data_IF_320936584388
#
_entry.id   IF_320936584388
#
_cell.length_a   1.000
_cell.length_b   1.000
_cell.length_c   1.000
_cell.angle_alpha   90.00
_cell.angle_beta   90.00
_cell.angle_gamma   90.00
#
_symmetry.space_group_name_H-M   'P 1'
#
loop_
_entity.id
_entity.type
_entity.pdbx_description
1 polymer ?
#
# COMPACT_ATOMS: atom_id res chain seq x y z
N UNK A 1 29.86 42.19 -6.81
CA UNK A 1 28.74 40.90 -7.60
C UNK A 1 29.22 39.76 -6.27
N UNK A 2 28.56 39.52 -5.58
CA UNK A 2 28.35 38.13 -4.36
C UNK A 2 26.95 37.58 -4.70
N UNK A 3 27.18 36.15 -5.58
CA UNK A 3 26.26 35.23 -5.46
C UNK A 3 25.71 34.88 -4.25
N UNK A 4 24.71 35.30 -3.91
CA UNK A 4 23.76 34.52 -3.05
C UNK A 4 22.97 33.21 -3.60
N UNK A 5 23.27 31.73 -2.90
CA UNK A 5 23.20 30.77 -3.24
C UNK A 5 21.49 30.79 -2.39
N UNK A 6 20.52 31.20 -3.47
CA UNK A 6 18.86 31.17 -3.22
C UNK A 6 18.73 29.80 -3.13
N UNK A 7 18.99 29.09 -2.03
CA UNK A 7 18.61 28.19 -0.98
C UNK A 7 17.59 28.43 -0.43
N UNK A 8 16.14 27.84 -0.56
CA UNK A 8 15.10 28.15 0.51
C UNK A 8 15.61 27.68 1.96
N UNK A 9 15.76 28.75 2.96
CA UNK A 9 15.71 28.81 4.30
C UNK A 9 14.49 28.94 4.98
N UNK A 10 13.65 27.39 4.90
CA UNK A 10 12.69 27.35 6.09
C UNK A 10 13.55 27.45 7.46
N UNK A 11 13.06 28.67 8.26
CA UNK A 11 13.56 28.21 9.73
C UNK A 11 13.12 26.93 10.64
N UNK A 12 12.32 26.30 9.98
CA UNK A 12 11.74 25.03 10.72
C UNK A 12 13.10 23.52 10.93
N UNK A 13 13.80 23.69 10.05
CA UNK A 13 14.45 22.65 9.72
C UNK A 13 15.96 22.64 9.98
N UNK A 14 16.48 22.25 11.50
CA UNK A 14 16.99 22.21 12.29
C UNK A 14 19.05 22.28 11.78
N UNK A 15 18.96 21.23 10.24
CA UNK A 15 20.25 21.39 9.89
C UNK A 15 19.69 21.32 7.96
N UNK A 16 20.69 21.37 6.83
CA UNK A 16 19.93 21.64 5.61
C UNK A 16 20.39 19.68 5.54
N UNK A 17 19.51 19.36 4.89
CA UNK A 17 19.29 17.54 4.34
C UNK A 17 19.76 17.36 3.47
N UNK A 18 20.36 18.33 2.84
CA UNK A 18 21.01 18.43 1.25
C UNK A 18 22.35 18.19 1.42
N UNK A 19 23.13 17.29 1.06
CA UNK A 19 24.44 16.69 0.45
C UNK A 19 25.44 16.94 -0.87
N UNK A 20 26.54 17.25 -0.57
CA UNK A 20 27.17 17.44 -1.90
C UNK A 20 26.69 16.84 -3.46
N UNK A 21 26.56 17.12 -4.47
CA UNK A 21 26.18 16.47 -6.32
C UNK A 21 27.49 14.64 -5.96
N UNK A 22 26.78 13.79 -6.10
CA UNK A 22 27.61 12.53 -6.52
C UNK A 22 27.49 11.90 -4.97
N UNK A 23 27.08 12.54 -3.86
CA UNK A 23 26.75 11.31 -2.59
C UNK A 23 25.36 10.31 -2.70
N UNK A 24 25.48 9.61 -2.07
CA UNK A 24 23.93 8.61 -2.18
C UNK A 24 23.09 9.03 -0.58
N UNK A 25 23.65 10.07 -0.26
CA UNK A 25 22.61 11.11 0.78
C UNK A 25 22.18 12.41 -0.30
N UNK A 26 20.88 12.65 0.11
CA UNK A 26 20.02 12.28 1.23
C UNK A 26 19.27 10.73 1.34
N UNK A 27 19.03 10.03 2.09
CA UNK A 27 18.52 8.65 1.94
C UNK A 27 17.64 8.32 2.95
N UNK A 28 16.48 7.90 2.76
CA UNK A 28 15.49 7.28 3.69
C UNK A 28 15.87 7.34 5.44
N UNK A 29 17.25 6.73 5.69
CA UNK A 29 17.40 6.84 6.69
C UNK A 29 18.21 7.38 7.66
N UNK A 30 18.40 8.79 6.34
CA UNK A 30 18.86 10.34 6.76
C UNK A 30 17.40 11.25 7.01
N UNK A 31 15.91 10.47 7.25
CA UNK A 31 14.99 11.77 6.82
C UNK A 31 14.75 12.30 8.28
N UNK A 32 14.32 13.10 7.86
CA UNK A 32 13.46 13.79 9.65
C UNK A 32 13.19 12.48 10.15
N UNK A 33 13.23 12.66 11.92
CA UNK A 33 12.99 12.23 12.58
C UNK A 33 11.46 11.85 13.22
N UNK A 34 11.07 12.91 12.89
CA UNK A 34 9.23 13.31 12.97
C UNK A 34 8.47 12.90 11.86
N UNK A 35 7.27 12.61 12.35
CA UNK A 35 6.51 12.34 11.29
C UNK A 35 4.90 13.26 11.51
N UNK A 36 4.40 13.53 10.57
CA UNK A 36 2.97 13.93 11.21
C UNK A 36 1.77 13.48 10.18
N UNK A 37 1.00 12.81 10.96
CA UNK A 37 -0.19 12.02 9.96
C UNK A 37 -1.12 12.84 10.44
N UNK A 38 -2.51 12.91 9.37
CA UNK A 38 -3.36 12.95 9.63
C UNK A 38 -4.79 12.02 9.87
N UNK A 39 -5.23 11.48 10.83
CA UNK A 39 -6.13 10.50 10.90
C UNK A 39 -7.81 11.15 10.65
N UNK A 40 -8.43 10.82 9.90
CA UNK A 40 -9.72 11.16 9.65
C UNK A 40 -10.80 10.94 10.80
N UNK A 41 -11.00 9.76 11.37
CA UNK A 41 -11.26 9.41 11.96
C UNK A 41 -10.60 8.62 13.86
N UNK A 42 -9.92 9.43 14.50
CA UNK A 42 -9.86 8.13 16.06
C UNK A 42 -10.71 8.19 16.82
N UNK A 43 -11.48 7.54 17.64
CA UNK A 43 -11.83 7.47 19.08
C UNK A 43 -13.39 7.66 19.21
N UNK A 44 -14.41 8.05 19.78
CA UNK A 44 -15.34 7.55 19.83
C UNK A 44 -16.30 9.08 19.47
N UNK A 45 -15.63 10.57 18.94
CA UNK A 45 -15.97 11.67 19.14
C UNK A 45 -15.81 11.94 17.21
N UNK A 46 -15.40 11.19 16.77
CA UNK A 46 -15.88 11.36 15.08
C UNK A 46 -14.77 12.99 14.84
N UNK A 47 -13.50 13.11 15.49
CA UNK A 47 -12.61 14.61 15.06
C UNK A 47 -11.48 13.96 14.30
N UNK A 48 -11.04 14.54 13.28
CA UNK A 48 -10.25 14.57 12.74
C UNK A 48 -9.03 15.50 13.33
N UNK A 49 -8.35 14.20 13.80
CA UNK A 49 -6.82 14.27 14.48
C UNK A 49 -5.60 14.55 13.76
N UNK A 50 -4.76 15.73 14.08
CA UNK A 50 -3.06 14.82 13.78
C UNK A 50 -2.35 14.20 14.77
N UNK A 51 -1.39 13.41 14.30
CA UNK A 51 -1.03 12.68 15.01
C UNK A 51 0.36 13.49 14.73
N UNK A 52 1.39 13.84 16.01
CA UNK A 52 2.67 13.67 15.59
C UNK A 52 3.32 12.82 16.49
N UNK A 53 4.49 12.53 15.87
CA UNK A 53 5.24 11.31 16.73
C UNK A 53 7.12 11.63 16.07
N UNK A 54 7.46 11.13 17.39
CA UNK A 54 9.47 11.16 17.46
C UNK A 54 9.65 9.73 17.02
N UNK A 55 10.32 9.36 16.20
CA UNK A 55 11.19 8.24 15.78
C UNK A 55 12.70 8.15 16.41
N UNK A 56 13.29 7.02 16.30
CA UNK A 56 14.48 6.59 16.86
C UNK A 56 16.06 7.03 15.69
N UNK A 57 14.70 6.73 13.89
CA UNK A 57 15.55 6.92 12.82
C UNK A 57 14.38 7.57 11.60
N UNK A 58 15.04 8.64 11.02
CA UNK A 58 14.41 8.63 9.54
C UNK A 58 13.24 7.74 8.74
N UNK A 59 13.95 6.37 9.23
CA UNK A 59 13.22 5.37 8.25
C UNK A 59 11.56 4.94 8.37
N UNK A 60 11.39 4.67 10.41
CA UNK A 60 10.47 4.46 10.63
C UNK A 60 9.40 5.83 10.86
N UNK A 61 10.16 6.92 11.16
CA UNK A 61 9.43 8.13 10.57
C UNK A 61 9.10 8.06 8.75
N UNK A 62 9.45 8.09 7.48
CA UNK A 62 8.94 7.80 6.50
C UNK A 62 7.74 6.49 6.85
N UNK A 63 8.50 5.62 6.74
CA UNK A 63 7.47 4.87 7.02
C UNK A 63 6.32 4.61 8.02
N UNK A 64 5.84 5.25 8.91
CA UNK A 64 4.83 5.47 9.87
C UNK A 64 3.82 6.39 8.48
N UNK A 65 4.32 7.60 7.86
CA UNK A 65 3.10 8.39 7.05
C UNK A 65 2.86 7.74 5.87
N UNK A 66 3.57 6.31 5.46
CA UNK A 66 2.91 4.93 4.47
C UNK A 66 1.78 4.31 5.28
N UNK A 67 1.95 4.36 6.62
CA UNK A 67 1.43 2.95 7.39
C UNK A 67 -0.25 2.82 7.01
N UNK A 68 -0.66 2.08 6.38
CA UNK A 68 -1.96 1.80 6.23
C UNK A 68 -2.40 0.11 7.18
N UNK A 69 -4.07 0.37 7.40
CA UNK A 69 -4.22 -1.13 7.92
C UNK A 69 -5.27 -1.94 6.95
N UNK A 70 -5.68 -1.03 6.20
CA UNK A 70 -6.08 -1.65 4.43
C UNK A 70 -5.91 -0.69 2.82
N UNK A 71 -6.55 -1.62 1.94
CA UNK A 71 -6.02 -0.78 0.76
C UNK A 71 -7.60 -1.64 0.48
N UNK A 72 -8.03 -0.29 -0.44
CA UNK A 72 -9.62 -0.95 -0.94
C UNK A 72 -9.61 0.02 -2.24
N UNK A 73 -10.49 -0.65 -3.42
CA UNK A 73 -10.91 -0.37 -4.61
C UNK A 73 -11.95 -1.24 -5.25
N UNK A 74 -12.19 -0.74 -6.63
CA UNK A 74 -13.34 -1.44 -7.44
C UNK A 74 -12.10 -2.45 -8.25
N UNK A 75 -13.27 -3.65 -8.59
CA UNK A 75 -12.76 -4.50 -10.01
C UNK A 75 -13.81 -4.85 -11.04
N UNK A 76 -13.51 -4.82 -12.56
CA UNK A 76 -14.16 -4.82 -13.52
C UNK A 76 -13.43 -6.09 -14.01
N UNK A 77 -14.11 -7.25 -14.46
CA UNK A 77 -13.79 -8.20 -14.88
C UNK A 77 -14.77 -8.85 -16.09
N UNK A 78 -16.05 -7.82 -16.56
CA UNK A 78 -16.80 -8.29 -16.93
C UNK A 78 -16.36 -8.79 -18.37
N UNK A 79 -16.57 -10.09 -19.19
CA UNK A 79 -15.80 -10.70 -20.27
C UNK A 79 -16.72 -9.82 -21.41
N UNK A 80 -17.69 -9.50 -21.52
CA UNK A 80 -18.89 -9.22 -22.29
C UNK A 80 -18.35 -8.07 -22.99
N UNK A 81 -17.75 -7.08 -21.92
CA UNK A 81 -17.08 -5.55 -22.49
C UNK A 81 -15.48 -5.92 -22.96
N UNK A 82 -14.51 -7.01 -22.64
CA UNK A 82 -13.25 -6.95 -22.56
C UNK A 82 -13.07 -6.50 -21.45
N UNK A 83 -13.25 -6.24 -20.27
CA UNK A 83 -12.91 -5.69 -18.84
C UNK A 83 -11.95 -6.80 -18.16
N UNK A 84 -10.97 -5.80 -18.16
CA UNK A 84 -9.31 -6.58 -17.16
C UNK A 84 -9.53 -5.72 -15.80
N UNK A 85 -9.06 -5.73 -14.59
CA UNK A 85 -8.52 -4.72 -13.61
C UNK A 85 -7.24 -5.82 -13.03
N UNK A 86 -6.12 -4.95 -12.89
CA UNK A 86 -4.92 -5.21 -11.93
C UNK A 86 -4.82 -3.87 -10.97
N UNK A 87 -4.20 -4.63 -9.33
CA UNK A 87 -3.93 -3.68 -8.60
C UNK A 87 -2.86 -3.66 -8.64
N UNK A 88 -1.69 -2.62 -8.31
CA UNK A 88 -0.43 -2.90 -8.00
C UNK A 88 -0.46 -1.89 -6.59
N UNK A 89 0.50 -3.06 -5.77
CA UNK A 89 0.99 -2.23 -3.87
C UNK A 89 2.23 -2.82 -3.93
N UNK A 90 2.55 -1.47 -3.48
CA UNK A 90 3.82 -1.06 -3.34
C UNK A 90 4.22 -1.01 -1.94
N UNK A 91 5.33 -1.86 -0.99
CA UNK A 91 5.98 -1.46 -0.07
C UNK A 91 7.55 -0.31 -0.03
N UNK A 92 7.22 0.48 -0.04
CA UNK A 92 8.40 1.61 -0.53
C UNK A 92 9.77 1.35 0.59
N UNK A 93 9.38 0.77 1.99
CA UNK A 93 10.62 1.12 2.98
C UNK A 93 11.33 -0.33 3.40
N UNK A 94 9.90 -1.38 2.55
CA UNK A 94 10.53 -2.84 3.01
C UNK A 94 11.72 -3.42 3.10
N UNK A 95 12.17 -2.87 1.41
CA UNK A 95 13.86 -3.08 1.18
C UNK A 95 14.61 -2.70 2.58
N UNK A 96 14.26 -1.65 2.83
CA UNK A 96 15.27 -1.06 4.02
C UNK A 96 14.70 -2.02 5.79
N UNK A 97 13.92 -2.17 5.95
CA UNK A 97 13.07 -3.67 6.82
C UNK A 97 13.90 -5.13 6.99
N UNK A 98 13.77 -5.26 5.94
CA UNK A 98 14.43 -6.57 5.77
C UNK A 98 16.01 -7.30 5.35
N UNK A 99 16.76 -5.83 5.85
CA UNK A 99 18.31 -6.55 5.18
C UNK A 99 19.20 -6.82 6.15
N UNK A 100 18.19 -7.16 7.53
CA UNK A 100 19.22 -8.54 8.08
C UNK A 100 18.89 -9.77 8.20
N UNK A 101 19.67 -10.06 9.15
CA UNK A 101 18.94 -11.86 9.31
C UNK A 101 17.44 -11.60 10.40
N UNK A 102 17.45 -10.73 11.00
CA UNK A 102 16.30 -10.47 12.01
C UNK A 102 15.23 -9.27 11.15
N UNK A 103 13.90 -9.52 10.72
CA UNK A 103 13.40 -8.34 10.01
C UNK A 103 12.72 -7.01 11.43
N UNK A 104 12.81 -5.98 10.67
CA UNK A 104 12.49 -4.94 11.73
C UNK A 104 11.13 -4.41 11.51
N UNK A 105 10.19 -4.17 12.45
CA UNK A 105 9.01 -3.72 12.43
C UNK A 105 9.02 -2.26 11.20
N UNK A 106 7.56 -2.37 10.36
CA UNK A 106 6.18 -3.32 10.43
C UNK A 106 6.41 -4.62 9.73
N UNK A 107 7.45 -4.85 9.23
CA UNK A 107 7.63 -6.20 8.23
C UNK A 107 8.04 -6.81 9.33
N UNK A 108 7.50 -8.52 8.92
CA UNK A 108 7.47 -9.66 9.98
C UNK A 108 8.35 -10.52 9.48
N UNK A 109 8.70 -10.76 8.38
CA UNK A 109 9.15 -11.76 7.70
C UNK A 109 10.65 -11.63 7.04
N UNK A 110 11.51 -12.82 7.04
CA UNK A 110 13.05 -12.64 6.70
C UNK A 110 12.65 -13.07 4.72
N UNK A 111 13.80 -12.40 4.51
CA UNK A 111 13.96 -12.55 2.98
C UNK A 111 14.27 -13.72 2.63
N UNK A 112 13.65 -14.42 1.67
CA UNK A 112 14.57 -15.79 1.43
C UNK A 112 14.11 -16.02 -0.35
N UNK A 113 14.68 -16.71 -1.22
CA UNK A 113 14.17 -16.99 -2.25
C UNK A 113 12.58 -17.11 -3.06
N UNK A 114 11.57 -17.09 -1.81
CA UNK A 114 10.44 -17.10 -2.39
C UNK A 114 10.08 -15.37 -1.76
N UNK A 115 11.01 -14.68 -1.26
CA UNK A 115 10.44 -13.25 -0.86
C UNK A 115 10.28 -13.17 0.82
N UNK A 116 9.70 -12.55 1.12
CA UNK A 116 9.42 -11.53 2.68
C UNK A 116 7.87 -11.63 2.51
N UNK A 117 7.23 -13.04 2.55
CA UNK A 117 6.00 -13.09 2.27
C UNK A 117 4.84 -12.47 3.84
N UNK A 118 4.11 -11.06 3.71
CA UNK A 118 3.78 -10.68 4.64
C UNK A 118 2.10 -10.82 4.53
N UNK A 119 1.87 -11.68 5.90
CA UNK A 119 0.09 -12.00 5.68
C UNK A 119 -1.00 -10.99 5.52
N UNK A 120 -1.82 -11.05 5.24
CA UNK A 120 -2.79 -10.65 3.75
C UNK A 120 -4.51 -10.88 4.32
N UNK A 121 -5.60 -10.30 4.74
CA UNK A 121 -6.58 -10.45 4.71
C UNK A 121 -7.38 -9.87 3.44
N UNK A 122 -8.16 -10.81 2.80
CA UNK A 122 -9.21 -10.41 1.59
C UNK A 122 -10.64 -10.65 2.02
N UNK A 123 -11.31 -9.76 1.68
CA UNK A 123 -12.71 -9.85 1.44
C UNK A 123 -13.57 -9.19 0.18
N UNK A 124 -14.60 -9.53 -0.64
CA UNK A 124 -15.01 -8.81 -1.98
C UNK A 124 -16.20 -8.75 -1.81
N UNK A 125 -16.88 -7.53 -2.40
CA UNK A 125 -17.97 -7.26 -2.79
C UNK A 125 -18.72 -7.41 -3.89
N UNK A 126 -19.87 -7.60 -4.23
CA UNK A 126 -20.40 -7.31 -5.41
C UNK A 126 -21.24 -5.82 -5.42
N UNK A 127 -21.53 -5.33 -6.69
CA UNK A 127 -21.91 -3.90 -6.80
C UNK A 127 -23.07 -3.74 -5.59
N UNK A 128 -23.73 -4.65 -5.38
CA UNK A 128 -25.17 -4.60 -4.35
C UNK A 128 -24.57 -5.02 -3.03
N UNK A 129 -23.18 -4.32 -2.61
CA UNK A 129 -22.85 -5.14 -1.24
C UNK A 129 -22.88 -6.50 -0.79
N UNK A 130 -23.01 -7.59 -1.70
CA UNK A 130 -23.44 -9.13 -1.32
C UNK A 130 -21.84 -9.50 -1.01
N UNK A 131 -21.24 -9.88 0.41
CA UNK A 131 -20.16 -9.92 0.10
C UNK A 131 -19.79 -11.67 0.31
N UNK A 132 -18.82 -12.11 -0.51
CA UNK A 132 -18.06 -13.50 -0.33
C UNK A 132 -18.39 -13.68 1.39
N UNK A 133 -18.69 -14.95 1.83
CA UNK A 133 -18.37 -15.78 2.92
C UNK A 133 -17.55 -16.96 2.84
N UNK A 134 -15.83 -16.72 3.05
CA UNK A 134 -14.62 -17.82 3.12
C UNK A 134 -14.54 -18.30 1.96
N UNK A 135 -12.81 -18.80 2.18
CA UNK A 135 -12.40 -19.53 0.95
C UNK A 135 -12.22 -18.64 0.06
N UNK A 136 -11.29 -17.04 0.27
CA UNK A 136 -10.82 -16.34 -0.67
C UNK A 136 -9.50 -16.26 -0.69
N UNK A 137 -8.69 -16.78 -1.71
CA UNK A 137 -7.42 -16.79 -1.58
C UNK A 137 -6.58 -16.31 -2.67
N UNK A 138 -5.48 -16.14 -3.01
CA UNK A 138 -4.52 -16.01 -3.95
C UNK A 138 -4.45 -17.15 -4.70
N UNK A 139 -3.95 -17.30 -5.99
CA UNK A 139 -4.08 -18.69 -6.47
C UNK A 139 -2.46 -18.09 -8.02
N UNK A 140 -1.74 -18.96 -8.13
CA UNK A 140 -1.21 -19.62 -6.82
C UNK A 140 -1.08 -19.36 -5.87
N UNK A 141 -1.13 -20.12 -4.62
CA UNK A 141 -1.09 -19.62 -3.52
C UNK A 141 0.30 -19.13 -2.78
N UNK A 142 1.01 -18.57 -2.32
CA UNK A 142 1.69 -17.77 -1.95
C UNK A 142 1.89 -18.65 -0.82
N UNK A 143 3.68 -18.77 -0.49
CA UNK A 143 4.09 -18.84 0.56
C UNK A 143 3.50 -18.72 2.35
N UNK A 144 3.23 -19.33 3.19
CA UNK A 144 1.98 -18.63 4.55
C UNK A 144 0.70 -18.56 3.90
N UNK A 145 0.39 -18.78 2.96
CA UNK A 145 -1.14 -18.62 2.49
C UNK A 145 -1.62 -17.21 1.72
N UNK A 146 -1.94 -16.47 2.06
CA UNK A 146 -2.72 -15.03 1.39
C UNK A 146 -1.64 -14.19 1.99
N UNK A 147 -0.88 -13.82 1.52
CA UNK A 147 0.45 -13.35 1.98
C UNK A 147 1.06 -12.36 0.17
N UNK A 148 1.67 -10.83 0.79
CA UNK A 148 2.34 -10.22 -0.25
C UNK A 148 3.85 -9.92 0.06
N UNK A 149 4.55 -11.01 -1.24
CA UNK A 149 5.91 -11.11 -0.35
C UNK A 149 6.90 -10.15 -1.23
N UNK A 150 6.59 -9.63 -2.15
CA UNK A 150 7.58 -8.73 -2.83
C UNK A 150 7.48 -7.11 -2.40
N UNK A 151 8.55 -6.31 -2.76
CA UNK A 151 8.51 -4.91 -2.87
C UNK A 151 7.40 -4.37 -3.57
N UNK A 152 7.12 -4.71 -4.65
CA UNK A 152 5.68 -4.42 -5.66
C UNK A 152 4.95 -5.88 -6.07
N UNK A 153 3.75 -5.84 -5.91
CA UNK A 153 2.81 -6.92 -5.90
C UNK A 153 1.62 -6.56 -6.92
N UNK A 154 1.43 -7.03 -7.97
CA UNK A 154 -0.09 -7.46 -8.62
C UNK A 154 -0.40 -8.45 -8.56
N UNK A 155 -1.76 -8.16 -7.82
CA UNK A 155 -2.82 -8.80 -7.96
C UNK A 155 -3.97 -8.45 -9.29
N UNK A 156 -4.12 -9.78 -9.99
CA UNK A 156 -5.20 -9.35 -11.13
C UNK A 156 -6.44 -10.18 -10.82
N UNK A 157 -7.49 -9.69 -10.94
CA UNK A 157 -8.76 -10.59 -11.07
C UNK A 157 -9.47 -11.14 -11.90
N UNK A 158 -9.64 -12.60 -11.95
CA UNK A 158 -10.28 -13.89 -13.21
C UNK A 158 -9.24 -14.08 -13.85
N UNK A 159 -7.69 -13.70 -13.69
CA UNK A 159 -6.74 -14.17 -14.85
C UNK A 159 -6.51 -12.91 -15.81
N UNK A 160 -7.13 -11.92 -15.41
CA UNK A 160 -7.33 -10.58 -16.86
C UNK A 160 -6.11 -10.26 -16.83
N UNK A 161 -5.30 -9.99 -16.45
CA UNK A 161 -3.82 -9.63 -16.46
C UNK A 161 -3.18 -8.57 -17.21
N UNK A 162 -3.70 -7.44 -16.92
CA UNK A 162 -3.83 -6.02 -17.48
C UNK A 162 -2.23 -5.96 -17.81
N UNK A 163 -1.74 -6.01 -16.94
CA UNK A 163 -0.45 -5.78 -16.82
C UNK A 163 0.71 -7.02 -17.09
N UNK A 164 0.15 -7.88 -17.15
CA UNK A 164 1.48 -8.90 -17.50
C UNK A 164 2.22 -9.66 -16.53
N UNK A 165 1.87 -9.11 -15.68
CA UNK A 165 2.67 -9.71 -14.50
C UNK A 165 3.46 -10.76 -14.32
N UNK A 166 4.91 -11.29 -14.79
CA UNK A 166 5.40 -12.59 -14.38
C UNK A 166 5.00 -13.11 -12.77
N UNK A 167 4.72 -12.25 -11.92
CA UNK A 167 4.73 -12.51 -10.20
C UNK A 167 3.20 -11.76 -9.33
N UNK A 168 2.08 -12.54 -10.69
CA UNK A 168 0.91 -12.01 -10.14
C UNK A 168 0.15 -12.75 -9.13
N UNK A 169 -1.00 -12.27 -8.51
CA UNK A 169 -1.38 -13.24 -7.62
C UNK A 169 -2.80 -13.25 -7.88
N UNK A 170 -3.62 -14.11 -8.47
CA UNK A 170 -5.18 -13.69 -8.99
C UNK A 170 -5.97 -14.31 -7.82
N UNK A 171 -6.95 -13.34 -7.70
CA UNK A 171 -8.15 -13.46 -6.94
C UNK A 171 -9.51 -13.83 -8.11
N UNK A 172 -9.91 -14.70 -7.82
CA UNK A 172 -11.51 -15.47 -8.04
C UNK A 172 -12.25 -14.62 -7.45
N UNK A 173 -13.36 -13.85 -8.53
CA UNK A 173 -14.27 -13.32 -8.19
C UNK A 173 -15.96 -14.10 -8.30
N UNK A 174 -15.86 -15.04 -8.79
CA UNK A 174 -17.03 -16.29 -9.34
C UNK A 174 -18.53 -16.34 -8.28
N UNK A 175 -17.23 -15.76 -6.74
CA UNK A 175 -18.77 -15.87 -6.05
C UNK A 175 -19.58 -14.40 -5.58
N UNK A 176 -19.47 -13.21 -5.96
CA UNK A 176 -19.76 -12.15 -6.29
C UNK A 176 -20.15 -11.50 -7.53
N UNK A 177 -19.18 -12.20 -8.65
CA UNK A 177 -19.87 -11.74 -10.04
C UNK A 177 -18.97 -10.91 -10.76
N UNK A 178 -18.73 -10.12 -11.57
CA UNK A 178 -17.57 -9.95 -12.48
C UNK A 178 -17.20 -8.34 -11.92
N UNK A 179 -17.99 -7.82 -11.55
CA UNK A 179 -17.91 -6.30 -11.04
C UNK A 179 -18.39 -6.22 -9.23
N UNK A 180 -17.20 -5.46 -8.77
CA UNK A 180 -17.30 -5.58 -7.32
C UNK A 180 -16.10 -4.40 -6.55
N UNK A 181 -16.31 -4.90 -5.20
CA UNK A 181 -14.62 -3.85 -4.71
C UNK A 181 -14.37 -5.14 -3.71
N UNK A 182 -13.07 -4.78 -3.34
CA UNK A 182 -12.21 -5.91 -2.36
C UNK A 182 -11.26 -4.37 -1.70
N UNK A 183 -11.15 -5.07 -0.41
CA UNK A 183 -10.53 -5.06 1.10
C UNK A 183 -9.46 -5.81 0.74
N UNK A 184 -8.27 -5.45 0.80
CA UNK A 184 -6.78 -6.25 1.23
C UNK A 184 -6.79 -5.40 2.96
N UNK A 185 -6.86 -5.77 3.64
CA UNK A 185 -6.18 -5.58 5.20
C UNK A 185 -4.69 -6.15 5.64
N UNK A 186 -4.13 -5.50 6.28
CA UNK A 186 -2.63 -5.79 6.40
C UNK A 186 -2.69 -6.43 7.99
N UNK A 187 -3.93 -6.07 8.83
CA UNK A 187 -4.34 -6.63 10.01
C UNK A 187 -5.15 -7.38 10.27
N UNK A 188 -5.01 -8.41 11.03
CA UNK A 188 -5.99 -9.33 10.88
C UNK A 188 -6.84 -9.26 12.43
N UNK A 189 -6.32 -8.60 13.69
CA UNK A 189 -6.37 -8.64 14.38
C UNK A 189 -5.58 -6.78 15.04
N UNK A 190 -5.81 -6.85 16.38
CA UNK A 190 -4.84 -5.42 17.27
C UNK A 190 -3.85 -5.93 18.01
N UNK A 191 -3.67 -7.46 17.75
CA UNK A 191 -1.99 -8.04 18.36
C UNK A 191 -1.47 -8.43 17.43
N UNK A 192 -1.73 -8.21 16.03
CA UNK A 192 -1.17 -8.26 14.51
C UNK A 192 0.29 -7.56 14.63
N UNK A 193 1.51 -8.42 14.22
CA UNK A 193 2.75 -8.01 14.55
C UNK A 193 3.26 -6.95 13.13
N UNK A 194 2.20 -6.43 12.21
CA UNK A 194 2.26 -5.31 11.61
C UNK A 194 2.29 -3.87 12.61
N UNK A 195 2.82 -3.55 13.10
CA UNK A 195 3.00 -2.36 13.77
C UNK A 195 4.11 -2.09 13.76
N UNK A 196 3.86 -0.78 13.62
CA UNK A 196 5.01 0.55 14.32
C UNK A 196 4.66 1.40 15.35
N UNK A 197 5.64 1.58 16.00
CA UNK A 197 5.27 1.96 17.75
C UNK A 197 6.81 3.72 17.24
N UNK A 198 5.93 4.67 18.08
CA UNK A 198 6.88 5.89 17.97
C UNK A 198 7.27 5.95 19.90
N UNK A 199 8.31 6.73 20.05
CA UNK A 199 9.12 6.90 21.15
C UNK A 199 8.09 7.24 22.25
N UNK A 200 7.20 7.87 21.71
CA UNK A 200 5.79 8.59 22.87
C UNK A 200 4.96 7.43 22.70
N UNK A 201 4.85 6.40 22.24
CA UNK A 201 3.88 5.05 22.46
C UNK A 201 2.48 5.68 21.43
N UNK A 202 2.39 6.28 20.69
CA UNK A 202 1.87 5.54 19.12
C UNK A 202 2.16 4.90 18.85
N UNK A 203 1.36 4.41 18.14
CA UNK A 203 1.41 2.82 17.84
C UNK A 203 0.77 2.85 16.10
N UNK A 204 1.14 2.91 15.11
CA UNK A 204 0.32 2.66 13.83
C UNK A 204 0.58 1.14 13.09
N UNK A 205 -1.19 0.70 12.95
CA UNK A 205 -0.94 -0.32 12.48
C UNK A 205 -1.44 -0.19 11.23
N UNK A 206 -1.04 -2.39 10.34
CA UNK A 206 -0.64 -2.11 9.11
C UNK A 206 0.30 -2.23 8.24
N UNK A 207 1.21 -2.34 7.20
CA UNK A 207 1.79 -1.84 6.50
C UNK A 207 2.56 -0.33 5.55
N UNK A 208 3.11 -0.07 5.62
CA UNK A 208 3.67 0.87 4.35
C UNK A 208 3.27 1.09 3.37
N UNK A 209 2.40 1.10 2.53
CA UNK A 209 1.76 1.30 1.92
C UNK A 209 1.32 1.74 0.68
N UNK A 210 1.46 1.55 -0.62
CA UNK A 210 1.43 2.78 -1.82
C UNK A 210 0.74 2.14 -3.32
N UNK A 211 -0.09 2.18 -3.99
CA UNK A 211 0.06 1.44 -5.07
C UNK A 211 -1.35 2.37 -6.08
N UNK A 212 -1.92 1.32 -6.72
CA UNK A 212 -2.78 2.28 -8.04
C UNK A 212 -3.89 0.85 -8.70
N UNK A 213 -4.72 0.63 -9.08
CA UNK A 213 -5.35 -0.05 -9.81
C UNK A 213 -4.84 0.56 -11.60
N UNK A 214 -5.08 -0.13 -12.04
CA UNK A 214 -5.28 -0.29 -13.71
C UNK A 214 -6.34 -1.01 -14.06
N UNK A 215 -7.24 -0.18 -15.20
CA UNK A 215 -8.69 -1.10 -15.89
C UNK A 215 -8.15 -0.99 -17.13
N UNK A 216 -8.67 -1.93 -17.73
CA UNK A 216 -8.30 -2.09 -19.55
C UNK A 216 -10.13 -2.18 -20.03
N UNK A 217 -10.38 -1.46 -21.22
CA UNK A 217 -11.32 -2.51 -21.69
C UNK A 217 -11.36 -2.51 -23.16
N UNK A 218 -11.27 -3.89 -23.28
CA UNK A 218 -11.34 -3.99 -25.58
C UNK A 218 -12.77 -4.18 -25.76
N UNK A 219 -13.49 -3.53 -26.57
CA UNK A 219 -14.88 -3.56 -26.71
C UNK A 219 -14.57 -3.73 -28.52
N UNK A 220 -13.41 -3.85 -28.69
CA UNK A 220 -13.29 -4.35 -30.57
C UNK A 220 -13.41 -2.96 -31.14
N UNK A 221 -14.15 -3.03 -32.16
CA UNK A 221 -14.70 -1.61 -33.07
C UNK A 221 -15.92 -1.43 -32.82
N UNK A 222 -16.51 -0.17 -33.32
CA UNK A 222 -17.75 0.54 -33.43
C UNK A 222 -18.07 -0.06 -34.76
N UNK A 223 -19.24 0.51 -34.67
CA UNK A 223 -20.63 0.57 -36.47
C UNK A 223 -19.43 1.20 -37.70
N UNK A 224 -18.93 1.93 -37.31
CA UNK A 224 -17.91 2.98 -38.09
C UNK A 224 -16.65 2.19 -38.37
N UNK A 225 -16.34 1.27 -37.73
CA UNK A 225 -14.76 0.28 -37.31
C UNK A 225 -14.06 1.15 -36.74
N UNK A 226 -14.56 2.12 -35.87
CA UNK A 226 -13.04 2.37 -35.23
C UNK A 226 -13.05 1.60 -34.13
N UNK A 227 -11.99 1.77 -33.48
CA UNK A 227 -11.56 0.49 -32.05
C UNK A 227 -11.81 1.54 -30.82
N UNK A 228 -12.53 1.07 -29.90
CA UNK A 228 -13.23 1.75 -28.64
C UNK A 228 -11.98 0.64 -27.77
N UNK A 229 -11.14 1.24 -27.06
CA UNK A 229 -10.47 0.22 -26.02
C UNK A 229 -10.01 1.50 -25.11
N UNK A 230 -10.57 1.49 -23.89
CA UNK A 230 -10.24 2.30 -23.13
C UNK A 230 -9.09 1.98 -21.89
N UNK A 231 -8.36 2.64 -21.17
CA UNK A 231 -7.45 2.16 -20.39
C UNK A 231 -7.40 3.53 -19.29
N UNK A 232 -7.38 3.14 -17.96
CA UNK A 232 -7.39 3.96 -16.80
C UNK A 232 -6.89 3.57 -15.29
N UNK A 233 -5.77 4.51 -14.88
CA UNK A 233 -5.36 4.20 -13.72
C UNK A 233 -6.38 5.10 -12.37
N UNK A 234 -5.83 4.29 -11.55
CA UNK A 234 -7.08 5.02 -10.49
C UNK A 234 -6.63 4.72 -9.21
N UNK A 235 -6.69 5.66 -8.34
CA UNK A 235 -5.98 5.35 -6.87
C UNK A 235 -6.66 5.01 -6.08
N UNK A 236 -5.52 3.69 -5.23
CA UNK A 236 -6.61 3.44 -4.07
C UNK A 236 -6.99 4.08 -2.86
N UNK A 237 -7.97 3.37 -2.40
CA UNK A 237 -8.43 4.52 -1.02
C UNK A 237 -7.77 2.88 0.09
N UNK A 238 -7.42 3.88 0.72
CA UNK A 238 -6.80 3.75 2.39
C UNK A 238 -7.31 4.07 3.68
N UNK A 239 -7.27 2.91 4.19
CA UNK A 239 -7.53 3.01 5.69
C UNK A 239 -6.78 3.28 6.59
N UNK A 240 -6.32 3.84 7.58
CA UNK A 240 -5.19 4.13 8.61
C UNK A 240 -6.07 3.99 10.68
N UNK A 241 -4.80 3.22 11.26
CA UNK A 241 -5.67 2.86 12.58
C UNK A 241 -4.16 3.28 12.74
N UNK A 242 -4.56 4.04 13.94
CA UNK A 242 -3.37 4.37 15.05
C UNK A 242 -3.68 4.38 16.97
N UNK A 243 -2.99 3.93 17.24
CA UNK A 243 -3.52 4.00 18.72
C UNK A 243 -2.55 4.92 19.65
N UNK A 244 -2.76 5.29 20.77
CA UNK A 244 -1.98 6.69 21.77
C UNK A 244 -2.68 7.78 21.61
N UNK A 245 -2.29 8.42 22.27
CA UNK A 245 -3.12 9.96 22.69
C UNK A 245 -2.41 11.25 21.46
N UNK A 246 -2.77 11.34 20.51
CA UNK A 246 -2.32 12.51 19.90
C UNK A 246 -2.57 13.97 20.70
N UNK A 247 -1.01 14.12 20.91
CA UNK A 247 -1.01 15.69 21.73
C UNK A 247 -0.96 16.75 20.22
#
# INVERSE_FOLDING_TARGET
MAWEKCCFFDPDFGFPFHTDPGTLLPGLQTADTVSTVFVSQQGATNVPTVVNSTWVNGLDATSSVLMHNAVMNYFVTNESIGAGTDWVITFPTKRFHIQTAIPTPPFTETFTADGACEPVGLAIWNREERAQTGGLDFSPQPPGGNALCWETNVITFNNSSVLGSALELNVDTSSVGPDGWMRLSFVNSIDDDHQLASLEGNTFFGLPAIGFATQEYVNGVDQAGVLINYGGMFDHAFSRQISGSGT
#
